data_IF_882702907708
#
_entry.id   IF_882702907708
#
_cell.length_a   1.000
_cell.length_b   1.000
_cell.length_c   1.000
_cell.angle_alpha   90.00
_cell.angle_beta   90.00
_cell.angle_gamma   90.00
#
_symmetry.space_group_name_H-M   'P 1'
#
loop_
_entity.id
_entity.type
_entity.pdbx_description
1 polymer ?
#
# COMPACT_ATOMS: atom_id res chain seq x y z
N UNK A 1 -15.26 24.09 8.16
CA UNK A 1 -14.85 22.68 7.07
C UNK A 1 -14.71 21.70 8.26
N UNK A 2 -15.15 20.42 7.68
CA UNK A 2 -15.40 19.16 8.60
C UNK A 2 -13.98 18.69 8.48
N UNK A 3 -13.53 17.72 9.42
CA UNK A 3 -12.47 17.15 9.64
C UNK A 3 -12.28 15.91 8.71
N UNK A 4 -11.52 15.63 7.80
CA UNK A 4 -12.06 14.19 6.85
C UNK A 4 -11.28 13.10 7.36
N UNK A 5 -11.98 11.97 7.46
CA UNK A 5 -11.97 10.65 8.76
C UNK A 5 -10.01 10.45 8.97
N UNK A 6 -9.19 10.52 7.50
CA UNK A 6 -7.44 10.64 7.63
C UNK A 6 -7.16 11.36 8.84
N UNK A 7 -7.68 12.47 8.83
CA UNK A 7 -6.88 13.60 9.99
C UNK A 7 -7.52 13.08 11.15
N UNK A 8 -8.42 12.04 11.29
CA UNK A 8 -8.94 11.95 12.75
C UNK A 8 -8.28 10.85 13.69
N UNK A 9 -7.35 10.12 12.83
CA UNK A 9 -6.64 9.23 13.06
C UNK A 9 -5.36 9.61 13.73
N UNK A 10 -5.06 9.13 15.23
CA UNK A 10 -4.19 9.64 16.13
C UNK A 10 -2.63 9.06 15.88
N UNK A 11 -1.89 10.39 15.12
CA UNK A 11 -0.64 9.50 14.08
C UNK A 11 0.63 9.66 15.10
N UNK A 12 0.37 9.84 16.63
CA UNK A 12 1.36 9.57 17.29
C UNK A 12 1.26 8.77 17.87
N UNK A 13 0.07 7.58 18.14
CA UNK A 13 0.15 6.52 17.99
C UNK A 13 -0.35 5.21 17.29
N UNK A 14 0.37 5.32 15.86
CA UNK A 14 -0.15 4.26 15.11
C UNK A 14 1.36 4.04 14.52
N UNK A 15 0.92 2.42 14.00
CA UNK A 15 2.36 1.63 14.20
C UNK A 15 2.33 1.26 12.50
N UNK A 16 3.16 0.90 12.38
CA UNK A 16 3.63 -0.23 10.95
C UNK A 16 2.27 -1.38 11.17
N UNK A 17 1.21 -1.43 10.21
CA UNK A 17 0.26 -2.52 9.96
C UNK A 17 -0.62 -2.31 8.53
N UNK A 18 -2.01 -2.46 8.55
CA UNK A 18 -3.08 -2.92 7.72
C UNK A 18 -4.28 -2.40 8.29
N UNK A 19 -5.05 -1.00 7.75
CA UNK A 19 -5.89 -0.81 8.65
C UNK A 19 -7.24 -0.59 7.75
N UNK A 20 -8.15 -0.78 8.02
CA UNK A 20 -9.45 -0.14 7.31
C UNK A 20 -9.60 1.05 7.63
N UNK A 21 -9.11 2.24 6.81
CA UNK A 21 -9.70 3.46 7.03
C UNK A 21 -10.97 4.23 6.61
N UNK A 22 -11.46 3.93 5.97
CA UNK A 22 -12.93 4.56 4.93
C UNK A 22 -13.61 3.38 4.36
N UNK A 23 -14.77 3.63 4.68
CA UNK A 23 -15.91 2.65 3.61
C UNK A 23 -16.44 3.81 2.70
N UNK A 24 -16.88 3.40 1.28
CA UNK A 24 -17.07 4.45 0.42
C UNK A 24 -17.94 3.72 -0.42
N UNK A 25 -19.21 4.76 -0.66
CA UNK A 25 -20.28 4.19 -2.19
C UNK A 25 -21.23 4.29 -1.00
N UNK A 26 -22.47 4.24 -1.78
CA UNK A 26 -23.90 3.69 -1.28
C UNK A 26 -24.15 3.35 -0.53
N UNK A 27 -23.69 1.78 -0.48
CA UNK A 27 -23.79 0.83 0.39
C UNK A 27 -22.28 0.59 1.24
N UNK A 28 -21.33 1.28 0.85
CA UNK A 28 -19.92 1.09 1.82
C UNK A 28 -19.29 -0.04 1.25
N UNK A 29 -19.40 -0.16 -0.47
CA UNK A 29 -18.65 -0.97 -0.99
C UNK A 29 -17.10 -1.22 -1.29
N UNK A 30 -16.93 0.56 -1.22
CA UNK A 30 -15.28 0.74 -1.56
C UNK A 30 -14.48 0.60 0.00
N UNK A 31 -13.43 -0.39 -0.37
CA UNK A 31 -12.78 -0.17 1.22
C UNK A 31 -11.80 0.59 0.89
N UNK A 32 -11.36 1.51 1.48
CA UNK A 32 -9.69 2.32 1.68
C UNK A 32 -8.98 1.51 2.61
N UNK A 33 -8.09 0.69 2.41
CA UNK A 33 -7.43 0.49 3.01
C UNK A 33 -6.38 0.76 3.48
N UNK A 34 -5.01 1.46 4.58
CA UNK A 34 -4.30 2.64 4.87
C UNK A 34 -3.22 1.17 5.39
N UNK A 35 -2.22 0.66 4.63
CA UNK A 35 -1.32 0.21 4.59
C UNK A 35 0.65 0.59 4.86
N UNK A 36 0.49 0.93 6.55
CA UNK A 36 1.27 1.14 7.46
C UNK A 36 2.59 1.05 7.34
N UNK A 37 3.58 1.69 6.32
CA UNK A 37 4.48 0.69 6.41
C UNK A 37 6.03 1.94 7.55
N UNK A 38 5.73 2.43 7.43
CA UNK A 38 6.55 3.77 8.62
C UNK A 38 5.87 4.05 9.74
N UNK A 39 6.33 4.31 10.99
CA UNK A 39 5.90 4.16 12.22
C UNK A 39 5.82 6.38 11.82
N UNK A 40 4.35 7.39 11.71
CA UNK A 40 4.48 8.01 11.78
C UNK A 40 5.19 9.59 12.52
N UNK A 41 5.83 10.27 11.95
CA UNK A 41 6.65 11.42 13.10
C UNK A 41 7.85 10.65 13.45
N UNK A 42 8.32 9.66 13.06
CA UNK A 42 9.59 9.31 13.93
C UNK A 42 10.86 9.16 12.87
N UNK A 43 10.78 10.11 12.14
CA UNK A 43 12.26 10.45 11.44
C UNK A 43 12.58 9.45 10.33
N UNK A 44 11.50 7.80 10.10
CA UNK A 44 12.33 7.14 9.26
C UNK A 44 11.09 7.13 7.90
N UNK A 45 10.81 7.76 6.87
CA UNK A 45 10.14 7.41 5.70
C UNK A 45 11.06 6.60 4.57
N UNK A 46 9.31 6.36 3.33
CA UNK A 46 10.05 6.27 2.14
C UNK A 46 10.86 7.06 1.66
N UNK A 47 11.79 6.68 1.15
CA UNK A 47 12.44 8.15 -0.06
C UNK A 47 11.36 7.73 -1.52
N UNK A 48 11.18 8.90 -1.96
CA UNK A 48 10.31 9.23 -3.36
C UNK A 48 10.60 8.41 -4.31
N UNK A 49 11.90 7.94 -4.66
CA UNK A 49 12.07 7.01 -5.53
C UNK A 49 11.37 5.54 -4.80
N UNK A 50 12.04 4.93 -4.04
CA UNK A 50 11.36 3.82 -3.51
C UNK A 50 9.61 3.72 -3.39
N UNK A 51 9.21 4.79 -3.10
CA UNK A 51 8.16 4.61 -3.08
C UNK A 51 7.10 4.69 -4.38
N UNK A 52 7.87 5.61 -5.38
CA UNK A 52 7.01 5.44 -6.56
C UNK A 52 7.70 4.05 -7.15
N UNK A 53 8.31 3.32 -7.19
CA UNK A 53 9.17 1.92 -7.74
C UNK A 53 8.12 1.26 -7.25
N UNK A 54 7.85 0.84 -5.25
CA UNK A 54 6.52 0.20 -5.13
C UNK A 54 5.36 0.77 -5.63
N UNK A 55 4.99 2.06 -6.17
CA UNK A 55 3.96 2.07 -6.67
C UNK A 55 3.27 1.18 -7.99
N UNK A 56 4.30 1.37 -8.85
CA UNK A 56 4.61 0.47 -10.12
C UNK A 56 4.53 -0.79 -9.41
N UNK A 57 5.09 -1.64 -8.81
CA UNK A 57 5.55 -3.22 -8.61
C UNK A 57 4.27 -3.43 -8.02
N UNK A 58 3.72 -2.45 -6.92
CA UNK A 58 2.03 -3.11 -6.16
C UNK A 58 1.19 -3.04 -6.72
N UNK A 59 1.12 -2.06 -7.33
CA UNK A 59 -0.55 -1.85 -8.46
C UNK A 59 -0.34 -2.98 -9.40
N UNK A 60 0.95 -3.39 -10.86
CA UNK A 60 0.75 -4.16 -11.29
C UNK A 60 0.88 -5.37 -10.87
N UNK A 61 1.11 -5.63 -9.44
CA UNK A 61 0.82 -7.22 -8.84
C UNK A 61 -0.49 -7.11 -8.59
N UNK A 62 -1.42 -5.98 -8.01
CA UNK A 62 -2.56 -6.48 -7.53
C UNK A 62 -3.48 -6.65 -8.42
N UNK A 63 -3.23 -6.08 -9.83
CA UNK A 63 -4.27 -5.71 -11.04
C UNK A 63 -4.04 -6.88 -11.96
N UNK A 64 -2.64 -7.76 -11.85
CA UNK A 64 -2.59 -9.31 -12.47
C UNK A 64 -3.05 -10.30 -11.65
N UNK A 65 -3.38 -9.57 -10.40
CA UNK A 65 -3.70 -11.31 -9.23
C UNK A 65 -5.37 -11.95 -9.58
N UNK A 66 -5.06 -12.56 -8.99
CA UNK A 66 -6.93 -13.36 -8.94
C UNK A 66 -8.09 -12.63 -8.20
N UNK A 67 -7.38 -11.12 -7.15
CA UNK A 67 -7.82 -10.17 -7.06
C UNK A 67 -8.30 -9.44 -7.58
N UNK A 68 -8.09 -9.12 -8.92
CA UNK A 68 -7.65 -7.81 -10.07
C UNK A 68 -8.98 -7.07 -10.23
N UNK A 69 -10.37 -8.15 -9.83
CA UNK A 69 -11.38 -7.29 -10.69
C UNK A 69 -12.04 -6.16 -9.18
N UNK A 70 -11.48 -6.45 -7.81
CA UNK A 70 -11.18 -6.15 -6.75
C UNK A 70 -10.48 -5.18 -6.81
N UNK A 71 -9.97 -4.91 -7.55
CA UNK A 71 -8.77 -4.01 -7.29
C UNK A 71 -9.27 -2.36 -7.59
N UNK A 72 -9.13 -1.30 -7.13
CA UNK A 72 -10.00 -0.13 -7.48
C UNK A 72 -8.82 0.46 -7.69
N UNK A 73 -7.58 1.00 -6.77
CA UNK A 73 -6.92 1.72 -6.89
C UNK A 73 -5.62 1.14 -5.90
N UNK A 74 -4.47 1.51 -6.22
CA UNK A 74 -3.25 1.61 -5.52
C UNK A 74 -2.43 3.07 -5.50
N UNK A 75 -1.83 3.61 -4.66
CA UNK A 75 -1.00 4.47 -4.72
C UNK A 75 -0.13 4.88 -3.39
N UNK A 76 0.85 5.47 -3.37
CA UNK A 76 1.51 6.04 -2.25
C UNK A 76 0.82 6.88 -1.43
N UNK A 77 1.13 7.19 -0.29
CA UNK A 77 0.46 8.56 0.75
C UNK A 77 1.90 9.49 0.46
N UNK A 78 1.25 10.79 0.46
CA UNK A 78 1.78 12.05 0.43
C UNK A 78 3.15 12.54 1.59
N UNK A 79 2.37 11.66 2.60
CA UNK A 79 3.79 11.57 4.16
C UNK A 79 4.40 10.51 3.70
N UNK A 80 4.87 9.67 3.03
CA UNK A 80 5.96 8.46 2.11
C UNK A 80 6.19 7.88 3.85
N UNK A 81 4.78 7.49 4.31
CA UNK A 81 4.88 6.12 5.41
C UNK A 81 4.39 5.33 5.16
N UNK A 82 3.52 4.87 4.04
CA UNK A 82 2.61 4.00 3.56
C UNK A 82 2.09 3.92 2.14
N UNK A 83 1.06 2.88 2.35
CA UNK A 83 0.36 3.21 0.59
C UNK A 83 -1.39 3.19 1.09
N UNK A 84 -2.30 3.53 0.35
CA UNK A 84 -3.56 3.37 0.20
C UNK A 84 -4.13 2.27 -0.77
N UNK A 85 -4.56 1.12 -0.35
CA UNK A 85 -5.43 0.03 -1.50
C UNK A 85 -6.60 0.14 -1.25
N UNK A 86 -7.37 0.72 -2.36
CA UNK A 86 -8.99 0.91 -2.40
C UNK A 86 -9.35 -0.78 -3.43
N UNK A 87 -10.47 -1.00 -2.45
CA UNK A 87 -11.09 -2.44 -2.75
C UNK A 87 -12.25 -2.41 -3.07
N UNK A 88 -12.98 -3.29 -4.29
CA UNK A 88 -14.76 -3.74 -3.76
C UNK A 88 -14.65 -4.93 -3.79
N UNK A 89 -15.71 -5.40 -3.07
CA UNK A 89 -16.29 -6.87 -3.13
C UNK A 89 -15.05 -8.13 -2.67
N UNK A 90 -13.98 -7.38 -2.22
CA UNK A 90 -13.32 -8.14 -1.24
C UNK A 90 -13.58 -8.26 0.64
N UNK A 91 -13.36 -9.53 0.76
CA UNK A 91 -13.31 -9.45 2.34
C UNK A 91 -11.65 -8.93 2.93
N UNK A 92 -12.00 -8.14 3.96
CA UNK A 92 -10.60 -8.06 4.53
C UNK A 92 -9.52 -8.88 4.66
N UNK A 93 -9.94 -10.55 4.97
CA UNK A 93 -8.89 -11.46 4.44
C UNK A 93 -8.57 -11.54 3.31
N UNK A 94 -9.22 -11.39 2.32
CA UNK A 94 -8.90 -11.56 1.15
C UNK A 94 -7.78 -10.22 0.27
N UNK A 95 -8.31 -8.45 1.15
CA UNK A 95 -7.61 -7.69 1.36
C UNK A 95 -6.09 -7.70 1.62
N UNK A 96 -5.92 -8.51 2.92
CA UNK A 96 -4.86 -8.83 3.75
C UNK A 96 -4.01 -9.86 2.80
N UNK A 97 -4.41 -10.50 2.33
CA UNK A 97 -3.37 -12.31 1.41
C UNK A 97 -3.03 -11.37 0.44
N UNK A 98 -4.06 -10.91 -0.06
CA UNK A 98 -3.16 -9.54 -1.55
C UNK A 98 -2.29 -9.09 -1.18
N UNK A 99 -2.39 -7.87 -0.18
CA UNK A 99 -1.56 -7.37 0.42
C UNK A 99 -0.02 -7.92 0.82
N UNK A 100 0.12 -9.49 1.07
CA UNK A 100 0.88 -9.93 1.51
C UNK A 100 1.75 -10.54 0.46
N UNK A 101 0.60 -11.24 -0.47
CA UNK A 101 1.85 -11.80 -1.84
C UNK A 101 2.15 -10.76 -2.70
N UNK A 102 1.63 -9.30 -2.63
CA UNK A 102 2.45 -8.24 -2.91
C UNK A 102 3.52 -8.25 -2.47
N UNK A 103 3.35 -8.00 -1.35
CA UNK A 103 4.99 -7.50 -0.83
C UNK A 103 5.91 -8.62 -0.58
N UNK A 104 5.51 -9.78 -0.74
CA UNK A 104 6.27 -10.87 -1.12
C UNK A 104 6.88 -10.66 -2.03
N UNK A 105 6.32 -10.63 -3.23
CA UNK A 105 6.41 -10.81 -4.69
C UNK A 105 7.60 -9.57 -4.71
N UNK A 106 6.94 -8.18 -4.61
CA UNK A 106 7.82 -7.31 -4.60
C UNK A 106 9.15 -7.34 -3.79
N UNK A 107 9.44 -8.12 -2.76
CA UNK A 107 10.83 -7.95 -1.69
C UNK A 107 11.55 -9.19 -2.79
N UNK A 108 11.18 -10.12 -3.40
CA UNK A 108 11.71 -10.76 -4.24
C UNK A 108 12.07 -10.23 -5.97
N UNK A 109 11.11 -9.16 -6.15
CA UNK A 109 11.62 -8.76 -8.03
C UNK A 109 12.52 -8.26 -7.99
N UNK A 110 13.30 -8.76 -9.13
CA UNK A 110 14.44 -8.47 -9.79
C UNK A 110 14.20 -8.13 -11.48
N UNK A 111 13.20 -7.82 -11.68
CA UNK A 111 13.19 -7.72 -13.44
C UNK A 111 13.08 -6.31 -13.05
N UNK A 112 12.61 -5.78 -14.66
CA UNK A 112 12.45 -3.85 -14.64
C UNK A 112 11.03 -3.66 -14.81
N UNK A 113 11.06 -2.54 -13.60
CA UNK A 113 10.32 -1.94 -13.34
C UNK A 113 8.85 -1.94 -13.91
N UNK A 114 7.81 -2.15 -14.30
CA UNK A 114 6.67 -2.13 -15.01
C UNK A 114 6.33 -0.48 -15.38
N UNK A 115 6.28 -0.15 -16.53
CA UNK A 115 5.75 1.04 -16.39
C UNK A 115 6.61 2.07 -16.83
N UNK A 116 8.15 1.79 -16.38
CA UNK A 116 9.19 2.37 -16.04
C UNK A 116 9.75 3.17 -17.63
N UNK A 117 8.82 3.82 -18.47
CA UNK A 117 9.40 4.53 -19.41
C UNK A 117 8.90 5.81 -19.71
N UNK A 118 9.69 6.51 -20.47
CA UNK A 118 8.81 7.90 -20.93
C UNK A 118 7.79 8.02 -21.50
N UNK A 119 7.01 6.38 -21.71
CA UNK A 119 5.85 6.52 -22.51
C UNK A 119 4.76 6.55 -21.93
N UNK A 120 5.07 5.48 -20.38
CA UNK A 120 3.79 5.15 -19.75
C UNK A 120 4.03 6.03 -18.17
N UNK A 121 5.28 6.55 -17.81
CA UNK A 121 5.28 7.05 -16.60
C UNK A 121 6.02 8.13 -16.80
N UNK A 122 4.91 9.17 -16.20
CA UNK A 122 5.80 11.29 -16.21
C UNK A 122 6.94 11.34 -15.44
N UNK A 123 7.32 10.25 -14.61
CA UNK A 123 8.92 10.31 -14.46
C UNK A 123 9.66 9.39 -14.43
N UNK A 124 9.94 8.42 -15.08
CA UNK A 124 10.26 7.07 -15.16
C UNK A 124 11.57 6.85 -14.73
N UNK A 125 12.26 7.93 -14.50
CA UNK A 125 13.97 8.36 -14.03
C UNK A 125 13.75 8.05 -12.23
N UNK A 126 12.69 8.37 -11.62
CA UNK A 126 12.75 8.58 -10.55
C UNK A 126 12.46 7.03 -9.82
N UNK A 127 13.15 5.97 -9.51
CA UNK A 127 13.37 4.45 -9.69
C UNK A 127 14.17 4.50 -8.57
N UNK A 128 14.08 3.36 -7.42
CA UNK A 128 15.11 3.24 -6.96
C UNK A 128 14.65 1.48 -6.42
N UNK A 129 14.52 0.36 -7.17
CA UNK A 129 14.47 -1.16 -6.68
C UNK A 129 14.83 -1.67 -5.90
N UNK A 130 16.09 -1.13 -5.39
CA UNK A 130 16.84 -1.74 -4.91
C UNK A 130 16.44 -1.43 -3.19
N UNK A 131 15.78 0.11 -2.54
CA UNK A 131 15.75 0.69 -1.58
C UNK A 131 13.90 -0.33 -1.78
N UNK A 132 12.91 -0.07 -2.70
CA UNK A 132 11.76 -0.58 -2.33
C UNK A 132 11.87 -2.02 -2.01
N UNK A 133 12.80 -2.84 -2.45
CA UNK A 133 12.47 -4.36 -2.49
C UNK A 133 12.94 -4.37 -0.56
N UNK A 134 13.91 -3.26 -0.06
CA UNK A 134 13.75 -3.42 1.20
C UNK A 134 12.96 -3.28 2.24
N UNK A 135 12.26 -2.04 1.29
CA UNK A 135 10.82 -1.43 2.01
C UNK A 135 9.88 -2.94 2.25
N UNK A 136 9.91 -3.57 1.18
CA UNK A 136 8.79 -4.77 0.78
C UNK A 136 9.14 -5.46 1.94
N UNK A 137 10.53 -6.21 1.55
CA UNK A 137 11.37 -7.08 2.92
C UNK A 137 10.56 -6.46 4.04
N UNK A 138 11.10 -5.31 4.51
CA UNK A 138 10.92 -4.87 6.30
C UNK A 138 9.51 -5.20 6.81
N UNK A 139 8.30 -4.66 5.72
CA UNK A 139 6.95 -5.16 5.91
C UNK A 139 6.31 -6.56 6.04
N UNK A 140 7.40 -7.24 5.27
CA UNK A 140 6.17 -8.46 5.46
C UNK A 140 6.14 -9.38 7.16
N UNK A 141 7.11 -9.07 7.80
CA UNK A 141 6.77 -9.94 9.57
C UNK A 141 5.78 -9.08 9.85
N UNK A 142 5.59 -7.20 9.78
CA UNK A 142 4.52 -7.24 10.08
C UNK A 142 2.86 -7.34 9.65
N UNK A 143 2.94 -7.51 8.20
CA UNK A 143 1.87 -8.10 7.84
C UNK A 143 1.67 -9.73 7.93
N UNK A 144 2.76 -10.52 8.22
CA UNK A 144 2.35 -12.03 9.01
C UNK A 144 1.72 -11.86 10.09
N UNK A 145 2.10 -11.04 11.20
CA UNK A 145 1.18 -10.73 12.16
C UNK A 145 0.21 -10.17 11.97
N UNK A 146 -0.36 -9.82 11.22
CA UNK A 146 -1.79 -9.28 11.42
C UNK A 146 -3.04 -10.80 11.52
N UNK A 147 -4.15 -9.79 11.98
CA UNK A 147 -5.53 -11.18 11.97
C UNK A 147 -6.00 -10.10 11.27
N UNK A 148 -7.13 -10.42 10.06
CA UNK A 148 -7.88 -10.46 9.29
C UNK A 148 -8.75 -9.57 10.07
N UNK A 149 -9.74 -10.18 10.99
CA UNK A 149 -10.57 -9.59 11.63
C UNK A 149 -10.32 -8.33 12.87
N UNK A 150 -8.86 -7.85 12.95
CA UNK A 150 -8.47 -6.81 14.12
C UNK A 150 -7.91 -5.50 13.02
N UNK A 151 -8.20 -5.32 11.77
CA UNK A 151 -7.75 -4.61 11.17
C UNK A 151 -8.21 -3.22 11.08
N UNK A 152 -8.54 -2.54 12.46
CA UNK A 152 -8.66 -1.16 12.50
C UNK A 152 -7.81 -0.41 13.34
N UNK A 153 -8.02 0.67 13.22
CA UNK A 153 -7.33 2.19 13.87
C UNK A 153 -7.20 1.38 15.50
#
# INVERSE_FOLDING_TARGET
MERIASFCVDHTKLLPGMYLSRQDGENGEILTWDIRMKQPNKGSYLSPAAAHTLEHLFATYARNSKCSRGVVYVGPMGCLTGFYLLTTGLTPAEALDLTRSAFAWMAEYEGEIPGASAVECGNYLMMDPIAARAEAAAMLPVLEGLDAEKLHY
#
